data_IF_339474213542
#
_entry.id   IF_339474213542
#
_cell.length_a   1.000
_cell.length_b   1.000
_cell.length_c   1.000
_cell.angle_alpha   90.00
_cell.angle_beta   90.00
_cell.angle_gamma   90.00
#
_symmetry.space_group_name_H-M   'P 1'
#
loop_
_entity.id
_entity.type
_entity.pdbx_description
1 polymer ?
#
# COMPACT_ATOMS: atom_id res chain seq x y z
N UNK A 1 -35.14 -16.57 34.13
CA UNK A 1 -35.18 -15.73 33.14
C UNK A 1 -33.64 -14.49 32.67
N UNK A 2 -33.13 -14.29 33.98
CA UNK A 2 -32.01 -13.97 33.86
C UNK A 2 -30.83 -14.46 32.81
N UNK A 3 -30.36 -15.72 32.65
CA UNK A 3 -29.83 -16.28 32.12
C UNK A 3 -30.14 -15.92 30.26
N UNK A 4 -31.00 -15.95 30.49
CA UNK A 4 -31.28 -15.73 28.83
C UNK A 4 -31.20 -14.39 28.47
N UNK A 5 -31.38 -13.56 29.19
CA UNK A 5 -30.74 -12.44 28.66
C UNK A 5 -29.15 -12.00 28.92
N UNK A 6 -28.48 -12.55 29.36
CA UNK A 6 -27.05 -12.57 29.41
C UNK A 6 -26.63 -13.41 28.06
N UNK A 7 -27.13 -14.13 27.72
CA UNK A 7 -26.99 -14.86 26.62
C UNK A 7 -27.43 -14.20 25.39
N UNK A 8 -28.33 -13.33 25.34
CA UNK A 8 -28.67 -12.42 24.33
C UNK A 8 -27.68 -11.40 24.32
N UNK A 9 -27.27 -10.79 25.32
CA UNK A 9 -26.13 -10.05 25.45
C UNK A 9 -24.67 -10.63 24.56
N UNK A 10 -24.69 -10.96 24.85
CA UNK A 10 -23.37 -12.03 25.02
C UNK A 10 -23.62 -12.19 23.01
N UNK A 11 -24.36 -12.76 22.78
CA UNK A 11 -24.39 -12.94 21.20
C UNK A 11 -24.78 -11.69 20.31
N UNK A 12 -25.26 -11.06 21.02
CA UNK A 12 -24.75 -9.17 20.43
C UNK A 12 -23.66 -9.01 20.41
N UNK A 13 -22.70 -8.95 21.64
CA UNK A 13 -21.18 -8.68 21.65
C UNK A 13 -20.64 -9.40 20.11
N UNK A 14 -20.77 -10.91 20.37
CA UNK A 14 -20.26 -11.50 19.43
C UNK A 14 -20.30 -10.87 17.76
N UNK A 15 -21.58 -10.74 17.80
CA UNK A 15 -21.77 -10.06 16.43
C UNK A 15 -21.30 -8.99 15.67
N UNK A 16 -21.29 -7.67 17.24
CA UNK A 16 -20.37 -6.77 16.81
C UNK A 16 -18.80 -7.02 16.29
N UNK A 17 -18.62 -7.71 17.35
CA UNK A 17 -17.23 -8.12 16.86
C UNK A 17 -17.04 -8.71 15.76
N UNK A 18 -17.73 -9.99 15.27
CA UNK A 18 -17.72 -10.68 14.16
C UNK A 18 -17.58 -9.51 12.99
N UNK A 19 -18.69 -8.12 12.84
CA UNK A 19 -18.94 -7.04 11.79
C UNK A 19 -17.54 -6.55 11.84
N UNK A 20 -16.64 -6.35 12.98
CA UNK A 20 -15.72 -4.90 13.12
C UNK A 20 -14.19 -5.89 11.97
N UNK A 21 -14.56 -7.09 12.27
CA UNK A 21 -13.26 -7.70 12.36
C UNK A 21 -13.26 -8.42 10.35
N UNK A 22 -14.78 -8.32 9.80
CA UNK A 22 -14.99 -8.79 8.56
C UNK A 22 -15.10 -7.40 7.65
N UNK A 23 -15.59 -6.01 8.46
CA UNK A 23 -14.57 -4.80 8.15
C UNK A 23 -13.11 -4.47 7.74
N UNK A 24 -12.35 -5.05 9.04
CA UNK A 24 -11.11 -4.37 9.15
C UNK A 24 -10.49 -5.41 8.18
N UNK A 25 -10.51 -6.59 8.07
CA UNK A 25 -9.52 -7.57 7.41
C UNK A 25 -9.24 -7.30 6.43
N UNK A 26 -10.24 -6.76 4.93
CA UNK A 26 -9.43 -6.30 4.19
C UNK A 26 -8.36 -5.22 3.86
N UNK A 27 -8.77 -4.58 4.26
CA UNK A 27 -7.73 -3.22 4.95
C UNK A 27 -6.17 -4.13 5.60
N UNK A 28 -6.72 -4.57 6.36
CA UNK A 28 -5.48 -5.86 6.56
C UNK A 28 -4.54 -6.18 6.05
N UNK A 29 -5.52 -7.34 4.66
CA UNK A 29 -4.84 -8.22 3.95
C UNK A 29 -3.70 -6.97 2.75
N UNK A 30 -4.82 -5.90 2.72
CA UNK A 30 -4.23 -4.99 1.54
C UNK A 30 -2.83 -4.44 1.85
N UNK A 31 -2.87 -3.78 3.80
CA UNK A 31 -2.06 -3.43 3.85
C UNK A 31 -0.58 -4.62 3.99
N UNK A 32 -0.55 -5.94 4.69
CA UNK A 32 0.04 -7.17 4.45
C UNK A 32 1.13 -6.92 3.01
N UNK A 33 -0.20 -7.24 1.83
CA UNK A 33 -0.01 -7.26 0.77
C UNK A 33 1.19 -6.57 0.08
N UNK A 34 1.31 -4.86 0.49
CA UNK A 34 1.57 -3.70 0.10
C UNK A 34 2.51 -4.11 0.79
N UNK A 35 2.82 -4.35 1.84
CA UNK A 35 4.05 -4.74 2.96
C UNK A 35 5.23 -5.39 2.49
N UNK A 36 4.90 -6.74 1.86
CA UNK A 36 5.64 -7.93 1.45
C UNK A 36 5.76 -7.05 0.33
N UNK A 37 4.87 -6.82 -0.90
CA UNK A 37 5.33 -6.18 -1.87
C UNK A 37 6.29 -5.73 -2.00
N UNK A 38 6.37 -4.50 -1.17
CA UNK A 38 7.35 -3.50 -1.29
C UNK A 38 8.86 -3.99 -0.66
N UNK A 39 9.16 -5.61 -0.13
CA UNK A 39 10.79 -6.07 0.25
C UNK A 39 11.02 -6.31 1.78
N UNK A 40 9.78 -6.01 2.66
CA UNK A 40 9.80 -6.00 4.18
C UNK A 40 10.52 -7.17 4.31
N UNK A 41 10.44 -8.63 3.74
CA UNK A 41 11.21 -9.69 4.13
C UNK A 41 12.74 -9.31 4.01
N UNK A 42 13.02 -8.77 2.63
CA UNK A 42 14.64 -8.38 2.81
C UNK A 42 15.19 -7.49 3.78
N UNK A 43 14.61 -6.06 3.68
CA UNK A 43 14.84 -5.08 5.15
C UNK A 43 15.07 -6.17 6.35
N UNK A 44 14.29 -6.82 7.01
CA UNK A 44 13.85 -8.18 8.45
C UNK A 44 15.53 -8.86 8.09
N UNK A 45 15.65 -9.56 6.90
CA UNK A 45 16.64 -10.37 6.92
C UNK A 45 18.10 -9.73 7.17
N UNK A 46 18.07 -8.76 6.40
CA UNK A 46 19.76 -7.87 6.24
C UNK A 46 19.77 -6.38 5.84
N UNK A 47 19.27 -5.68 7.07
CA UNK A 47 18.33 -4.37 7.39
C UNK A 47 20.00 -3.35 6.92
N UNK A 48 19.82 -3.29 6.23
CA UNK A 48 21.11 -1.70 5.38
C UNK A 48 20.35 -0.46 5.74
N UNK A 49 20.10 0.65 6.79
CA UNK A 49 19.54 1.72 7.14
C UNK A 49 19.58 2.51 6.61
N UNK A 50 20.64 2.60 5.80
CA UNK A 50 20.87 3.90 5.41
C UNK A 50 21.79 3.93 3.72
N UNK A 51 22.29 5.08 3.94
CA UNK A 51 23.31 5.24 2.36
C UNK A 51 24.53 3.98 2.03
N UNK A 52 24.61 4.11 1.02
CA UNK A 52 25.40 3.39 0.64
C UNK A 52 26.75 4.03 -0.71
N UNK A 53 27.74 3.48 -0.17
CA UNK A 53 28.92 4.45 -0.80
C UNK A 53 28.79 3.71 -2.39
N UNK A 54 29.02 4.95 -3.41
CA UNK A 54 28.81 4.51 -4.78
C UNK A 54 30.15 5.67 -5.73
N UNK A 55 30.24 5.09 -6.41
CA UNK A 55 31.48 5.61 -7.15
C UNK A 55 31.16 7.30 -7.38
N UNK A 56 29.93 7.59 -7.12
CA UNK A 56 29.87 9.18 -7.69
C UNK A 56 29.39 9.97 -5.98
N UNK A 57 29.43 8.86 -5.01
CA UNK A 57 29.29 9.83 -3.99
C UNK A 57 27.67 8.31 -2.66
N UNK A 58 27.01 9.17 -2.44
CA UNK A 58 26.01 8.25 -1.33
C UNK A 58 24.68 8.13 -2.04
N UNK A 59 24.15 6.86 -2.19
CA UNK A 59 22.99 6.28 -2.72
C UNK A 59 22.10 5.56 -1.62
N UNK A 60 21.11 5.84 -1.99
CA UNK A 60 20.07 4.97 -1.26
C UNK A 60 19.30 3.65 -1.79
N UNK A 61 19.51 3.64 -2.94
CA UNK A 61 19.79 2.58 -3.82
C UNK A 61 21.05 1.85 -4.22
N UNK A 62 20.57 0.47 -4.30
CA UNK A 62 21.90 -0.55 -4.52
C UNK A 62 21.48 -0.71 -5.56
N UNK A 63 22.00 -0.94 -6.85
CA UNK A 63 21.97 -1.20 -7.85
C UNK A 63 22.52 -2.93 -8.17
N UNK A 64 21.85 -3.66 -7.25
CA UNK A 64 21.76 -4.89 -7.24
C UNK A 64 20.71 -5.00 -6.83
N UNK A 65 19.64 -6.54 -7.22
CA UNK A 65 18.63 -7.00 -7.39
C UNK A 65 18.30 -7.22 -5.75
N UNK A 66 19.05 -7.79 -5.26
CA UNK A 66 19.03 -8.91 -4.43
C UNK A 66 19.15 -7.91 -2.83
N UNK A 67 19.85 -6.70 -3.27
CA UNK A 67 19.66 -6.13 -1.82
C UNK A 67 18.68 -4.90 -1.75
N UNK A 68 18.32 -4.62 -0.58
CA UNK A 68 17.51 -3.10 -0.39
C UNK A 68 17.57 -2.56 1.10
N UNK A 69 17.57 -1.34 0.75
CA UNK A 69 17.57 -0.57 2.39
C UNK A 69 16.39 0.13 2.51
N UNK A 70 16.42 -0.15 3.79
CA UNK A 70 15.40 0.57 4.44
C UNK A 70 14.67 1.50 3.77
N UNK A 71 15.65 2.40 3.73
CA UNK A 71 15.23 3.69 2.80
C UNK A 71 13.86 3.61 1.36
N UNK A 72 14.64 2.42 1.19
CA UNK A 72 14.06 1.82 -0.52
C UNK A 72 12.71 1.29 -0.32
N UNK A 73 12.90 0.17 0.75
CA UNK A 73 11.66 -0.33 1.05
C UNK A 73 10.32 0.67 1.06
N UNK A 74 10.88 1.76 2.71
CA UNK A 74 9.97 3.13 2.37
C UNK A 74 9.18 3.39 1.32
N UNK A 75 10.55 4.22 0.57
CA UNK A 75 9.65 4.84 -0.77
C UNK A 75 8.81 3.61 -1.46
N UNK A 76 9.44 2.64 -1.57
CA UNK A 76 8.86 1.51 -2.42
C UNK A 76 7.32 1.26 -1.97
N UNK A 77 7.21 1.24 -0.33
CA UNK A 77 6.06 0.98 -0.06
C UNK A 77 4.65 2.13 -0.32
N UNK A 78 5.24 3.23 0.38
CA UNK A 78 5.15 4.66 -0.30
C UNK A 78 4.33 4.61 -1.62
N UNK A 79 4.95 4.39 -2.78
CA UNK A 79 4.54 4.38 -4.30
C UNK A 79 3.47 3.54 -4.53
N UNK A 80 3.65 2.50 -3.88
CA UNK A 80 2.87 1.30 -4.06
C UNK A 80 1.29 1.41 -3.21
N UNK A 81 1.76 2.07 -2.18
CA UNK A 81 0.50 2.52 -1.72
C UNK A 81 -0.31 3.41 -2.29
N UNK A 82 0.44 4.63 -2.55
CA UNK A 82 -0.17 6.02 -3.29
C UNK A 82 -0.96 5.24 -4.24
N UNK A 83 -0.01 4.43 -5.47
CA UNK A 83 -0.77 3.67 -6.55
C UNK A 83 -2.01 2.91 -6.24
N UNK A 84 -1.95 2.13 -5.54
CA UNK A 84 -3.35 1.26 -4.87
C UNK A 84 -4.22 2.72 -4.70
N UNK A 85 -4.56 3.48 -3.61
CA UNK A 85 -5.46 4.79 -3.42
C UNK A 85 -5.77 4.96 -4.98
N UNK A 86 -4.75 5.67 -5.86
CA UNK A 86 -5.32 5.86 -6.97
C UNK A 86 -6.51 4.71 -8.14
N UNK A 87 -6.26 3.68 -7.77
CA UNK A 87 -7.22 2.71 -8.66
C UNK A 87 -8.21 3.30 -7.26
N UNK A 88 -8.59 2.70 -6.32
CA UNK A 88 -9.40 2.90 -5.12
C UNK A 88 -10.25 3.88 -5.42
N UNK A 89 -9.80 5.28 -6.07
CA UNK A 89 -10.30 6.45 -5.87
C UNK A 89 -10.89 6.43 -7.71
N UNK A 90 -10.18 5.37 -8.56
CA UNK A 90 -11.20 5.28 -9.99
C UNK A 90 -12.33 4.44 -9.95
N UNK A 91 -12.28 3.72 -8.84
CA UNK A 91 -13.21 2.18 -8.51
C UNK A 91 -14.80 3.32 -7.56
N UNK A 92 -13.57 3.95 -6.73
CA UNK A 92 -14.88 4.96 -5.99
C UNK A 92 -15.71 6.32 -7.54
N UNK A 93 -15.03 6.61 -8.00
CA UNK A 93 -15.23 7.45 -9.09
C UNK A 93 -16.14 6.92 -10.20
N UNK A 94 -15.73 5.74 -10.18
CA UNK A 94 -17.02 4.76 -11.23
C UNK A 94 -18.13 4.77 -11.18
N UNK A 95 -18.79 4.72 -9.78
CA UNK A 95 -19.68 4.04 -8.63
C UNK A 95 -20.56 5.08 -8.59
N UNK A 96 -19.83 6.23 -8.62
CA UNK A 96 -20.80 7.74 -8.43
C UNK A 96 -21.93 7.94 -9.73
N UNK A 97 -22.99 7.85 -9.65
CA UNK A 97 -23.97 7.85 -10.57
C UNK A 97 -24.67 9.57 -10.96
N UNK A 98 -24.60 10.02 -9.59
CA UNK A 98 -25.63 11.47 -9.92
C UNK A 98 -24.67 12.59 -10.24
N UNK A 99 -23.54 12.67 -9.98
CA UNK A 99 -22.83 13.77 -11.01
C UNK A 99 -21.59 12.96 -11.31
N UNK A 100 -22.34 13.36 -12.77
CA UNK A 100 -21.14 13.05 -13.60
C UNK A 100 -19.63 13.22 -13.92
N UNK A 101 -19.85 15.08 -13.71
CA UNK A 101 -18.63 15.66 -13.66
C UNK A 101 -17.48 15.49 -12.44
N UNK A 102 -18.35 15.53 -11.28
CA UNK A 102 -17.76 15.21 -10.40
C UNK A 102 -16.66 13.77 -10.49
N UNK A 103 -17.46 12.68 -10.89
CA UNK A 103 -17.45 11.46 -10.84
C UNK A 103 -15.94 11.95 -12.01
N UNK A 104 -16.23 12.11 -12.73
CA UNK A 104 -15.06 12.41 -14.14
C UNK A 104 -13.83 12.96 -13.48
N UNK A 105 -13.87 13.82 -12.36
CA UNK A 105 -12.54 14.77 -11.31
C UNK A 105 -12.26 13.81 -11.41
N UNK A 106 -12.92 12.75 -10.40
CA UNK A 106 -12.13 12.14 -8.94
C UNK A 106 -11.69 10.30 -9.91
N UNK A 107 -12.20 10.21 -11.12
CA UNK A 107 -11.87 9.05 -12.11
C UNK A 107 -9.79 9.81 -12.72
N UNK A 108 -10.36 11.07 -13.09
CA UNK A 108 -8.45 11.86 -13.63
C UNK A 108 -8.18 11.65 -12.81
N UNK A 109 -8.08 12.20 -11.07
CA UNK A 109 -7.67 12.16 -10.17
C UNK A 109 -7.22 11.03 -9.75
N UNK A 110 -7.58 9.82 -9.77
CA UNK A 110 -6.85 8.61 -9.32
C UNK A 110 -5.74 8.07 -10.54
N UNK A 111 -6.66 8.33 -11.66
CA UNK A 111 -5.57 8.07 -12.61
C UNK A 111 -4.29 8.92 -13.00
N UNK A 112 -4.54 10.04 -12.80
CA UNK A 112 -2.96 11.10 -12.79
C UNK A 112 -2.32 10.34 -11.56
N UNK A 113 -2.59 10.39 -10.20
CA UNK A 113 -2.41 9.37 -9.16
C UNK A 113 -1.58 8.43 -9.38
N UNK A 114 -2.32 7.20 -10.29
CA UNK A 114 -1.71 5.87 -10.34
C UNK A 114 -0.68 6.20 -11.67
N UNK A 115 -0.74 6.87 -12.35
CA UNK A 115 0.34 7.02 -13.40
C UNK A 115 1.68 7.49 -12.88
N UNK A 116 1.90 8.55 -12.59
CA UNK A 116 2.27 9.08 -11.57
C UNK A 116 3.48 8.73 -10.46
N UNK A 117 2.35 7.85 -9.59
CA UNK A 117 3.37 6.81 -9.09
C UNK A 117 4.01 5.60 -10.12
N UNK A 118 3.65 4.83 -11.04
CA UNK A 118 3.56 3.53 -11.60
C UNK A 118 5.05 3.91 -12.38
N UNK A 119 5.51 5.14 -12.81
CA UNK A 119 6.27 6.16 -13.51
C UNK A 119 7.62 6.72 -12.61
N UNK A 120 7.25 6.77 -11.40
CA UNK A 120 8.36 6.70 -10.48
C UNK A 120 9.04 5.44 -9.86
N UNK A 121 7.85 4.33 -10.28
CA UNK A 121 8.61 3.21 -9.82
C UNK A 121 9.20 2.18 -10.76
N UNK A 122 9.29 2.58 -11.78
CA UNK A 122 9.74 1.99 -13.48
C UNK A 122 11.26 3.16 -13.08
N UNK A 123 11.08 3.98 -12.84
CA UNK A 123 12.69 4.89 -12.42
C UNK A 123 13.54 4.30 -11.58
N UNK A 124 12.67 4.03 -10.39
CA UNK A 124 13.33 3.42 -9.22
C UNK A 124 13.82 2.16 -9.70
N UNK A 125 13.35 1.39 -10.53
CA UNK A 125 13.37 0.36 -10.72
C UNK A 125 14.54 0.27 -11.79
N UNK A 126 14.71 1.26 -12.55
CA UNK A 126 15.72 1.40 -14.24
C UNK A 126 17.21 1.59 -12.95
N UNK A 127 17.19 2.59 -12.05
CA UNK A 127 18.02 2.76 -11.47
C UNK A 127 18.74 1.19 -10.33
N UNK A 128 18.17 0.90 -10.17
CA UNK A 128 18.18 -0.81 -9.18
C UNK A 128 18.95 -1.56 -10.30
N UNK A 129 18.34 -1.74 -11.60
CA UNK A 129 18.77 -2.34 -12.82
C UNK A 129 20.31 -2.13 -13.24
N UNK A 130 20.46 -0.28 -12.83
CA UNK A 130 21.71 -0.02 -13.95
C UNK A 130 21.51 0.24 -14.72
N UNK A 131 20.17 0.47 -15.44
CA UNK A 131 19.96 1.20 -17.00
C UNK A 131 20.25 2.32 -17.01
N UNK A 132 20.50 3.23 -15.92
CA UNK A 132 20.56 5.08 -15.51
C UNK A 132 21.01 5.12 -14.62
#
# INVERSE_FOLDING_TARGET
MFKLKKLMEGASILQKIFRLIENAFPFICLFLFVLFLSGFTSTLLSPTIGLFPTSSGYSFIIPQMDYQTVVEFVMVFFLVSLSSLGVILMLYGSRISVDKRFSNVVILSGAFLFILMIILLQYLLSIKLGLI
#
